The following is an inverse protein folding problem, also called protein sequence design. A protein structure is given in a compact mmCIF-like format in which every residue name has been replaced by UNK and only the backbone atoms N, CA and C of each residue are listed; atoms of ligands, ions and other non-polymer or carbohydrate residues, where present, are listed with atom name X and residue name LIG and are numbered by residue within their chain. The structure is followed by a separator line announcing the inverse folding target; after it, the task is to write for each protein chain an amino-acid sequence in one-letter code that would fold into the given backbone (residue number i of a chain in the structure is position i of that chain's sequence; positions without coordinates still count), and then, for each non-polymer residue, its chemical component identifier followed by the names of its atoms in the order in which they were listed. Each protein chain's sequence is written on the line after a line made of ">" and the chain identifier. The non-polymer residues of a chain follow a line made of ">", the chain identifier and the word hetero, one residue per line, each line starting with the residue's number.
data_IF_098338582534
#
_entry.id   IF_098338582534
#
_cell.length_a   1.000
_cell.length_b   1.000
_cell.length_c   1.000
_cell.angle_alpha   90.00
_cell.angle_beta   90.00
_cell.angle_gamma   90.00
#
_symmetry.space_group_name_H-M   'P 1'
#
loop_
_entity.id
_entity.type
_entity.pdbx_description
1 polymer ?
#
# COMPACT_ATOMS: atom_id res chain seq x y z
N UNK A 1 28.09 -42.37 -21.46
CA UNK A 1 26.59 -42.48 -21.47
C UNK A 1 25.90 -41.98 -20.65
N UNK A 2 25.89 -41.47 -19.19
CA UNK A 2 24.89 -40.54 -18.18
C UNK A 2 24.74 -38.98 -18.68
N UNK A 3 25.74 -38.50 -19.44
CA UNK A 3 25.48 -37.05 -19.91
C UNK A 3 24.45 -37.12 -20.87
N UNK A 4 23.73 -37.74 -21.65
CA UNK A 4 22.85 -37.81 -22.87
C UNK A 4 21.32 -38.03 -21.74
N UNK A 5 21.45 -38.76 -20.80
CA UNK A 5 20.33 -39.24 -19.67
C UNK A 5 19.95 -37.74 -18.94
N UNK A 6 21.21 -37.48 -18.17
CA UNK A 6 20.68 -36.22 -17.21
C UNK A 6 20.40 -35.30 -18.13
N UNK A 7 20.97 -34.74 -19.77
CA UNK A 7 20.16 -33.69 -20.13
C UNK A 7 18.39 -34.35 -20.64
N UNK A 8 18.64 -34.89 -20.74
CA UNK A 8 17.17 -35.44 -21.09
C UNK A 8 15.91 -34.94 -19.95
N UNK A 9 16.62 -35.59 -18.91
CA UNK A 9 15.85 -35.34 -17.17
C UNK A 9 15.46 -34.16 -16.92
N UNK A 10 16.85 -33.18 -17.20
CA UNK A 10 16.69 -31.53 -16.88
C UNK A 10 15.57 -31.16 -17.98
N UNK A 11 15.39 -31.34 -19.31
CA UNK A 11 14.45 -30.96 -20.32
C UNK A 11 13.23 -31.13 -19.97
N UNK A 12 12.93 -32.39 -19.41
CA UNK A 12 11.89 -33.05 -19.00
C UNK A 12 11.05 -32.57 -17.56
N UNK A 13 12.11 -32.67 -16.90
CA UNK A 13 11.79 -31.67 -15.02
C UNK A 13 11.33 -30.07 -15.61
N UNK A 14 12.20 -29.87 -16.42
CA UNK A 14 12.11 -28.28 -16.62
C UNK A 14 10.97 -27.76 -16.69
N UNK A 15 10.03 -28.20 -17.75
CA UNK A 15 8.72 -28.31 -18.18
C UNK A 15 7.59 -27.91 -16.50
N UNK A 16 7.56 -29.25 -15.66
CA UNK A 16 7.11 -29.41 -14.99
C UNK A 16 7.68 -28.20 -13.58
N UNK A 17 8.86 -27.70 -13.17
CA UNK A 17 9.22 -26.94 -12.88
C UNK A 17 8.29 -25.35 -12.77
N UNK A 18 8.29 -24.88 -14.64
CA UNK A 18 7.69 -24.39 -14.90
C UNK A 18 6.16 -23.92 -14.65
N UNK A 19 5.75 -25.47 -14.88
CA UNK A 19 4.11 -25.41 -14.45
C UNK A 19 3.93 -24.99 -12.80
N UNK A 20 4.64 -25.81 -11.63
CA UNK A 20 4.43 -25.82 -10.64
C UNK A 20 4.91 -23.76 -10.34
N UNK A 21 5.91 -23.19 -10.17
CA UNK A 21 6.15 -21.92 -10.56
C UNK A 21 5.12 -21.07 -10.65
N UNK A 22 4.42 -21.53 -12.07
CA UNK A 22 3.17 -20.53 -12.08
C UNK A 22 2.20 -20.60 -11.40
N UNK A 23 1.71 -21.70 -11.16
CA UNK A 23 0.38 -21.97 -10.51
C UNK A 23 0.99 -21.38 -9.01
N UNK A 24 2.18 -21.65 -8.58
CA UNK A 24 2.42 -20.69 -6.90
C UNK A 24 2.65 -19.26 -7.66
N UNK A 25 2.80 -18.57 -8.39
CA UNK A 25 2.81 -17.13 -9.04
C UNK A 25 1.66 -16.40 -8.92
N UNK A 26 0.39 -17.32 -9.74
CA UNK A 26 -0.81 -17.19 -9.82
C UNK A 26 -1.04 -17.43 -8.28
N UNK A 27 -1.27 -18.23 -7.38
CA UNK A 27 -2.08 -18.14 -6.28
C UNK A 27 -1.20 -16.80 -5.36
N UNK A 28 0.14 -16.58 -5.68
CA UNK A 28 0.94 -15.61 -4.50
C UNK A 28 0.29 -13.94 -4.57
N UNK A 29 0.21 -14.08 -6.79
CA UNK A 29 -0.45 -12.49 -7.28
C UNK A 29 -1.84 -12.30 -6.64
N UNK A 30 -3.18 -13.91 -6.48
CA UNK A 30 -4.19 -13.33 -6.32
C UNK A 30 -4.19 -13.13 -4.75
N UNK A 31 -3.57 -14.01 -4.20
CA UNK A 31 -3.18 -13.38 -2.40
C UNK A 31 -2.96 -12.04 -2.15
N UNK A 32 -1.78 -11.93 -2.65
CA UNK A 32 -1.35 -10.52 -2.51
C UNK A 32 -1.80 -9.44 -2.73
N UNK A 33 -2.79 -9.83 -4.60
CA UNK A 33 -3.63 -8.59 -4.46
C UNK A 33 -5.06 -8.47 -4.02
N UNK A 34 -5.54 -9.78 -3.48
CA UNK A 34 -6.84 -9.79 -2.56
C UNK A 34 -6.58 -8.94 -1.44
N UNK A 35 -5.44 -9.18 -0.66
CA UNK A 35 -5.17 -8.69 0.48
C UNK A 35 -4.84 -6.80 0.30
N UNK A 36 -4.52 -6.39 -0.84
CA UNK A 36 -4.17 -4.87 -0.88
C UNK A 36 -5.52 -4.27 -1.18
N UNK A 37 -6.35 -4.89 -2.36
CA UNK A 37 -7.48 -3.80 -2.90
C UNK A 37 -8.20 -4.31 -1.26
N UNK A 38 -8.23 -5.36 -0.85
CA UNK A 38 -9.25 -5.22 0.24
C UNK A 38 -9.12 -4.44 1.44
N UNK A 39 -8.10 -4.09 1.56
CA UNK A 39 -7.87 -3.23 2.82
C UNK A 39 -7.47 -1.90 2.06
N UNK A 40 -7.20 -1.56 1.04
CA UNK A 40 -7.43 -0.15 0.60
C UNK A 40 -8.64 -0.09 0.36
N UNK A 41 -9.76 -0.89 -0.04
CA UNK A 41 -11.43 -0.74 -0.06
C UNK A 41 -11.92 -0.43 1.51
N UNK A 42 -11.37 -0.82 2.35
CA UNK A 42 -12.01 -0.55 3.89
C UNK A 42 -11.29 0.63 4.45
N UNK A 43 -9.86 1.23 3.97
CA UNK A 43 -9.80 2.28 4.45
C UNK A 43 -10.37 3.35 3.68
N UNK A 44 -10.08 3.15 2.27
CA UNK A 44 -11.12 4.24 1.65
C UNK A 44 -12.35 4.25 2.24
N UNK A 45 -13.48 3.24 2.28
CA UNK A 45 -14.30 3.28 2.94
C UNK A 45 -14.91 4.23 4.06
N UNK A 46 -13.88 3.58 5.20
CA UNK A 46 -13.96 4.42 6.48
C UNK A 46 -13.38 6.05 6.05
N UNK A 47 -12.47 6.47 5.31
CA UNK A 47 -12.25 7.71 5.10
C UNK A 47 -13.18 8.69 4.34
N UNK A 48 -14.07 8.03 3.51
CA UNK A 48 -15.00 8.47 3.18
C UNK A 48 -16.27 8.40 4.06
N UNK A 49 -16.04 7.89 4.82
CA UNK A 49 -17.70 7.99 5.83
C UNK A 49 -17.68 8.65 6.95
N UNK A 50 -15.97 9.07 7.43
CA UNK A 50 -15.54 10.03 8.24
C UNK A 50 -15.68 11.52 7.61
N UNK A 51 -15.59 11.54 6.68
CA UNK A 51 -15.21 13.32 6.24
C UNK A 51 -16.41 13.55 5.86
N UNK A 52 -17.65 12.68 5.62
CA UNK A 52 -18.60 13.11 5.08
C UNK A 52 -19.95 12.98 6.38
N UNK A 53 -19.61 12.39 7.38
CA UNK A 53 -20.12 12.64 8.92
C UNK A 53 -20.20 14.01 8.96
N UNK A 54 -21.71 14.60 9.11
CA UNK A 54 -22.17 15.43 9.27
C UNK A 54 -22.73 15.80 10.61
N UNK A 55 -21.46 15.53 11.91
CA UNK A 55 -21.68 15.61 12.79
C UNK A 55 -21.35 17.30 13.31
N UNK A 56 -22.08 17.24 14.59
CA UNK A 56 -21.80 18.97 15.02
C UNK A 56 -20.18 19.30 15.47
N UNK A 57 -19.92 18.33 15.89
CA UNK A 57 -18.24 17.96 16.67
C UNK A 57 -17.54 18.32 15.10
N UNK A 58 -17.50 18.18 14.00
CA UNK A 58 -16.79 18.71 12.52
C UNK A 58 -15.64 17.15 12.47
N UNK A 59 -14.83 16.63 11.92
CA UNK A 59 -13.94 15.91 11.21
C UNK A 59 -12.64 16.56 12.04
N UNK A 60 -12.28 15.19 12.46
CA UNK A 60 -11.00 14.81 12.68
C UNK A 60 -9.69 14.48 11.52
N UNK A 61 -9.07 15.14 11.50
CA UNK A 61 -8.59 15.06 10.01
C UNK A 61 -7.03 14.15 10.18
N UNK A 62 -6.62 14.28 11.72
CA UNK A 62 -5.56 13.53 12.39
C UNK A 62 -5.67 12.10 12.48
N UNK A 63 -7.17 11.89 12.89
CA UNK A 63 -7.42 10.63 13.37
C UNK A 63 -7.45 9.64 12.10
N UNK A 64 -8.35 10.41 11.19
CA UNK A 64 -8.37 9.67 9.81
C UNK A 64 -6.64 9.40 9.11
N UNK A 65 -5.98 10.53 8.92
CA UNK A 65 -4.84 10.32 8.56
C UNK A 65 -4.05 8.93 9.08
N UNK A 66 -3.97 8.95 10.46
CA UNK A 66 -3.52 7.86 11.13
C UNK A 66 -3.64 6.34 10.78
N UNK A 67 -4.93 6.24 10.76
CA UNK A 67 -6.12 5.11 10.36
C UNK A 67 -5.95 4.84 8.61
N UNK A 68 -6.20 5.64 7.49
CA UNK A 68 -5.51 5.11 6.53
C UNK A 68 -4.50 5.54 5.63
N UNK A 69 -3.03 5.99 6.78
CA UNK A 69 -1.67 6.16 6.05
C UNK A 69 -1.62 4.73 5.28
N UNK A 70 -1.29 4.85 4.32
CA UNK A 70 -0.54 3.97 3.30
C UNK A 70 1.01 3.42 4.21
N UNK A 71 1.90 4.15 4.91
CA UNK A 71 2.76 4.73 5.07
C UNK A 71 2.86 5.63 6.50
N UNK A 72 3.36 5.39 7.67
CA UNK A 72 3.95 6.23 8.50
C UNK A 72 4.84 6.63 8.25
N UNK A 73 5.42 8.25 8.75
CA UNK A 73 6.53 8.54 8.31
C UNK A 73 7.17 8.29 9.82
N UNK A 74 8.45 7.89 9.61
CA UNK A 74 9.72 8.02 11.29
C UNK A 74 9.59 9.38 11.44
N UNK A 75 9.89 8.93 13.32
CA UNK A 75 10.30 10.44 13.75
C UNK A 75 10.98 11.56 12.76
N UNK A 76 11.78 11.57 12.58
CA UNK A 76 12.51 12.29 12.00
C UNK A 76 12.06 13.01 10.67
N UNK A 77 12.03 12.42 9.91
CA UNK A 77 10.82 12.53 9.09
C UNK A 77 9.25 13.32 9.18
N UNK A 78 8.46 12.75 10.31
CA UNK A 78 7.63 13.81 10.69
C UNK A 78 8.37 15.27 10.96
N UNK A 79 9.48 14.83 12.09
CA UNK A 79 9.80 16.38 12.32
C UNK A 79 10.15 17.37 11.19
N UNK A 80 11.09 17.15 10.35
CA UNK A 80 11.29 17.66 9.36
C UNK A 80 10.17 18.40 8.72
N UNK A 81 9.43 17.88 8.06
CA UNK A 81 7.83 18.19 7.79
C UNK A 81 7.22 19.10 8.45
N UNK A 82 6.81 18.88 10.46
CA UNK A 82 6.79 20.59 10.96
C UNK A 82 7.54 21.11 10.51
N UNK A 83 8.29 21.71 10.98
CA UNK A 83 9.59 22.71 10.50
C UNK A 83 9.29 23.16 9.32
N UNK A 84 9.03 22.34 8.04
CA UNK A 84 9.24 22.96 6.58
C UNK A 84 7.37 23.61 6.23
N UNK A 85 6.79 23.11 6.98
CA UNK A 85 5.14 23.74 7.24
C UNK A 85 5.23 24.89 7.57
N UNK A 86 5.87 24.89 8.97
CA UNK A 86 5.87 26.13 9.96
C UNK A 86 6.68 27.20 9.46
N UNK A 87 7.67 27.06 8.49
CA UNK A 87 8.22 28.16 7.76
C UNK A 87 8.01 28.57 6.51
N UNK A 88 7.43 27.74 6.26
CA UNK A 88 6.62 27.66 4.53
C UNK A 88 5.00 28.11 4.82
N UNK A 89 4.45 27.73 6.12
CA UNK A 89 3.14 28.65 6.23
C UNK A 89 2.92 29.55 6.24
N UNK A 90 1.49 29.91 4.98
CA UNK A 90 2.02 31.73 4.15
C UNK A 90 0.76 32.36 5.60
N UNK A 91 1.51 33.90 5.55
CA UNK A 91 0.72 34.43 6.80
C UNK A 91 -0.53 34.37 6.77
N UNK A 92 -1.08 34.27 8.65
CA UNK A 92 -2.63 34.64 7.75
C UNK A 92 -3.62 35.71 7.74
N UNK A 93 -2.94 36.42 6.88
CA UNK A 93 -3.73 37.99 6.29
C UNK A 93 -3.28 37.54 4.73
N UNK A 94 -3.71 36.30 4.39
CA UNK A 94 -4.64 36.10 2.87
C UNK A 94 -5.55 36.02 2.94
N UNK A 95 -6.25 37.32 2.53
CA UNK A 95 -7.73 36.96 2.81
C UNK A 95 -7.96 36.30 1.57
N UNK A 96 -9.44 35.64 1.93
CA UNK A 96 -10.12 34.47 1.23
C UNK A 96 -10.61 35.39 0.44
N UNK A 97 -9.93 35.23 -0.32
CA UNK A 97 -11.15 35.89 -1.83
C UNK A 97 -12.66 34.73 -2.48
#
# INVERSE_FOLDING_TARGET
>A
MSTLLTKRLARSLWRTKLRLYSVVLMIAVGVFAGISFGTYANSTQTLYDNIYADDEDGVNLPDIWVENSAATWDGATAASLCQTISEQWPDASMPLE
#
